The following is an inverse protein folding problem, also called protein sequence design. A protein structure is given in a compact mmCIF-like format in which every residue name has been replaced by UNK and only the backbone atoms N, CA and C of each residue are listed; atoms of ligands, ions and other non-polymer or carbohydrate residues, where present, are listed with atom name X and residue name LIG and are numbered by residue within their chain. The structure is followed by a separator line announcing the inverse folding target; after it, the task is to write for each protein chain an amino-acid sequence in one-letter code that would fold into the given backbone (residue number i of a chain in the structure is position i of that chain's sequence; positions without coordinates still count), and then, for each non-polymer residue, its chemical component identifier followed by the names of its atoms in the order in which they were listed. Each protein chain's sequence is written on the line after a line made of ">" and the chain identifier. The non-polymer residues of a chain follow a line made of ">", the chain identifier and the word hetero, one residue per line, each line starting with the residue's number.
data_IF_154251718042
#
_entry.id   IF_154251718042
#
_cell.length_a   1.000
_cell.length_b   1.000
_cell.length_c   1.000
_cell.angle_alpha   90.00
_cell.angle_beta   90.00
_cell.angle_gamma   90.00
#
_symmetry.space_group_name_H-M   'P 1'
#
loop_
_entity.id
_entity.type
_entity.pdbx_description
1 polymer ?
#
# COMPACT_ATOMS: atom_id res chain seq x y z
N UNK A 1 -17.92 -15.00 -10.42
CA UNK A 1 -17.16 -15.63 -8.86
C UNK A 1 -17.02 -15.39 -7.74
N UNK A 2 -17.24 -16.43 -7.00
CA UNK A 2 -16.97 -16.26 -5.54
C UNK A 2 -15.81 -15.68 -4.57
N UNK A 3 -16.01 -14.51 -4.26
CA UNK A 3 -14.66 -14.41 -3.06
C UNK A 3 -14.98 -14.81 -1.86
N UNK A 4 -13.69 -15.65 -1.77
CA UNK A 4 -13.55 -16.46 -0.29
C UNK A 4 -13.18 -15.53 0.85
N UNK A 5 -13.61 -15.83 1.87
CA UNK A 5 -13.17 -15.19 2.84
C UNK A 5 -12.19 -16.01 3.85
N UNK A 6 -11.75 -15.04 4.26
CA UNK A 6 -10.10 -15.67 5.15
C UNK A 6 -10.29 -14.53 6.47
N UNK A 7 -10.04 -15.37 7.74
CA UNK A 7 -9.92 -14.69 9.08
C UNK A 7 -9.04 -15.50 9.84
N UNK A 8 -8.07 -14.53 10.66
CA UNK A 8 -7.11 -15.62 11.49
C UNK A 8 -5.82 -14.15 11.66
N UNK A 9 -4.81 -15.14 12.21
CA UNK A 9 -3.41 -14.32 12.26
C UNK A 9 -2.47 -15.61 11.96
N UNK A 10 -1.75 -14.66 11.60
CA UNK A 10 0.19 -15.83 11.15
C UNK A 10 -0.61 -16.49 10.24
N UNK A 11 -0.97 -16.22 8.95
CA UNK A 11 -1.65 -17.12 7.35
C UNK A 11 -1.00 -17.05 6.66
N UNK A 12 -0.71 -17.74 5.24
CA UNK A 12 -0.08 -17.95 4.27
C UNK A 12 -1.13 -18.26 3.04
N UNK A 13 -2.00 -17.04 2.31
CA UNK A 13 -2.82 -16.66 1.94
C UNK A 13 -2.35 -16.60 0.32
N UNK A 14 -2.15 -18.07 -0.51
CA UNK A 14 -2.00 -17.69 -1.69
C UNK A 14 -3.44 -17.74 -2.79
N UNK A 15 -3.56 -17.14 -3.57
CA UNK A 15 -4.74 -16.99 -4.85
C UNK A 15 -4.68 -16.05 -5.20
N UNK A 16 -6.18 -15.66 -5.41
CA UNK A 16 -6.68 -13.93 -6.16
C UNK A 16 -8.53 -14.39 -5.71
N UNK A 17 -8.39 -13.12 -5.43
CA UNK A 17 -10.00 -12.80 -4.92
C UNK A 17 -10.62 -13.25 -3.92
N UNK A 18 -10.18 -12.93 -2.76
CA UNK A 18 -9.70 -13.16 -1.42
C UNK A 18 -10.27 -11.88 -1.01
N UNK A 19 -11.07 -12.13 0.25
CA UNK A 19 -11.16 -10.71 1.93
C UNK A 19 -10.60 -11.43 2.65
N UNK A 20 -9.66 -10.78 3.30
CA UNK A 20 -8.71 -11.51 4.45
C UNK A 20 -8.74 -10.43 5.34
N UNK A 21 -9.18 -10.92 6.86
CA UNK A 21 -8.98 -9.96 8.05
C UNK A 21 -8.12 -10.84 8.75
N UNK A 22 -7.50 -9.63 9.43
CA UNK A 22 -6.71 -10.09 10.86
C UNK A 22 -4.81 -9.66 10.81
N UNK A 23 -3.99 -10.30 11.41
CA UNK A 23 -2.78 -9.88 11.81
C UNK A 23 -1.61 -10.93 11.15
N UNK A 24 -0.43 -10.18 10.70
CA UNK A 24 0.51 -10.70 10.31
C UNK A 24 0.69 -11.77 9.20
N UNK A 25 -0.20 -11.78 8.26
CA UNK A 25 -0.89 -12.58 6.61
C UNK A 25 0.18 -11.86 6.20
N UNK A 26 0.66 -12.93 5.29
CA UNK A 26 1.36 -13.02 4.28
C UNK A 26 0.27 -14.15 2.95
N UNK A 27 0.12 -12.87 2.15
CA UNK A 27 -0.62 -12.37 1.04
C UNK A 27 0.09 -12.64 -0.49
N UNK A 28 0.07 -13.75 -1.62
CA UNK A 28 0.62 -13.83 -2.56
C UNK A 28 -0.37 -13.65 -3.52
N UNK A 29 -0.32 -12.58 -4.30
CA UNK A 29 -1.31 -12.88 -5.93
C UNK A 29 -2.25 -11.64 -5.81
N UNK A 30 -3.45 -11.83 -6.61
CA UNK A 30 -4.56 -10.64 -7.14
C UNK A 30 -5.47 -10.69 -6.64
N UNK A 31 -5.93 -9.44 -6.73
CA UNK A 31 -7.24 -9.09 -6.43
C UNK A 31 -8.16 -9.17 -5.07
N UNK A 32 -7.16 -8.83 -4.28
CA UNK A 32 -7.46 -9.11 -2.34
C UNK A 32 -7.97 -8.16 -1.93
N UNK A 33 -8.84 -8.13 -1.09
CA UNK A 33 -8.99 -7.09 -0.22
C UNK A 33 -8.56 -7.36 1.28
N UNK A 34 -7.67 -6.60 2.09
CA UNK A 34 -7.09 -7.14 3.06
C UNK A 34 -7.05 -6.20 4.06
N UNK A 35 -7.79 -6.35 5.23
CA UNK A 35 -7.79 -5.10 6.25
C UNK A 35 -6.94 -6.54 8.22
N UNK A 36 -6.28 -4.96 8.61
CA UNK A 36 -5.74 -5.70 9.70
C UNK A 36 -4.57 -5.31 9.69
N UNK A 37 -3.18 -5.78 10.52
CA UNK A 37 -1.81 -5.25 10.72
C UNK A 37 -0.91 -6.18 10.63
N UNK A 38 0.15 -5.32 9.84
CA UNK A 38 1.23 -6.57 9.87
C UNK A 38 1.57 -7.78 8.63
N UNK A 39 0.81 -7.35 7.51
CA UNK A 39 0.69 -7.90 6.36
C UNK A 39 2.00 -7.67 5.27
N UNK A 40 2.49 -8.69 4.88
CA UNK A 40 2.98 -9.15 3.62
C UNK A 40 2.26 -9.36 2.54
N UNK A 41 2.23 -8.43 1.55
CA UNK A 41 1.36 -8.45 0.36
C UNK A 41 2.15 -8.43 -0.59
N UNK A 42 2.27 -9.85 -1.50
CA UNK A 42 2.87 -9.42 -2.91
C UNK A 42 1.49 -9.43 -4.05
N UNK A 43 1.50 -8.77 -5.32
CA UNK A 43 0.91 -9.37 -6.47
C UNK A 43 0.49 -7.59 -7.05
N UNK A 44 -1.22 -7.67 -7.64
CA UNK A 44 -1.79 -6.66 -8.25
C UNK A 44 -3.13 -6.56 -7.97
N UNK A 45 -3.28 -5.65 -8.10
CA UNK A 45 -4.89 -5.09 -8.01
C UNK A 45 -5.20 -4.98 -6.71
N UNK A 46 -4.39 -4.39 -5.26
CA UNK A 46 -5.15 -5.11 -3.99
C UNK A 46 -5.99 -4.00 -3.17
N UNK A 47 -6.68 -4.23 -2.42
CA UNK A 47 -7.61 -2.74 -1.23
C UNK A 47 -6.93 -3.60 0.35
N UNK A 48 -6.34 -2.21 0.48
CA UNK A 48 -5.38 -2.66 1.77
C UNK A 48 -5.82 -1.68 3.01
N UNK A 49 -6.16 -2.22 3.85
CA UNK A 49 -6.47 -1.50 5.30
C UNK A 49 -6.00 -1.66 6.12
N UNK A 50 -5.35 -0.70 6.89
CA UNK A 50 -4.53 -1.17 8.52
C UNK A 50 -3.21 -0.83 8.59
N UNK A 51 -2.06 -1.35 9.38
CA UNK A 51 -1.30 -0.54 9.53
C UNK A 51 0.41 -1.77 9.61
N UNK A 52 0.91 -1.33 9.19
CA UNK A 52 2.66 -2.06 9.37
C UNK A 52 2.80 -3.10 8.16
N UNK A 53 2.16 -2.65 7.12
CA UNK A 53 1.79 -3.32 5.76
C UNK A 53 2.98 -2.97 4.77
N UNK A 54 3.69 -4.03 4.45
CA UNK A 54 4.83 -4.62 3.70
C UNK A 54 4.41 -4.51 2.03
N UNK A 55 3.82 -4.17 1.15
CA UNK A 55 3.51 -4.21 -0.08
C UNK A 55 4.47 -3.47 -1.19
N UNK A 56 4.21 -5.07 -2.36
CA UNK A 56 4.92 -5.51 -3.21
C UNK A 56 4.31 -5.55 -4.37
N UNK A 57 4.35 -5.09 -5.69
CA UNK A 57 3.22 -5.00 -6.94
C UNK A 57 2.41 -3.46 -7.30
N UNK A 58 1.17 -3.96 -7.69
CA UNK A 58 1.26 -2.95 -9.00
C UNK A 58 -0.35 -2.57 -8.36
N UNK A 59 -1.16 -1.30 -8.82
CA UNK A 59 -2.43 -1.30 -8.68
C UNK A 59 -2.78 -1.21 -7.77
N UNK A 60 -2.48 -0.66 -6.05
CA UNK A 60 -2.81 -0.82 -4.57
C UNK A 60 -3.58 0.29 -4.70
N UNK A 61 -4.57 -0.19 -3.67
CA UNK A 61 -5.01 1.28 -3.02
C UNK A 61 -5.37 0.39 -1.65
N UNK A 62 -4.07 1.89 -0.68
CA UNK A 62 -3.79 1.26 0.97
C UNK A 62 -3.90 2.41 1.91
N UNK A 63 -5.02 1.94 2.68
CA UNK A 63 -5.18 3.08 3.89
C UNK A 63 -4.39 3.02 4.91
N UNK A 64 -3.65 3.54 5.75
CA UNK A 64 -3.43 3.47 6.90
C UNK A 64 -2.00 3.64 7.36
N UNK A 65 -1.15 3.48 7.91
CA UNK A 65 -0.08 3.83 9.23
C UNK A 65 1.27 2.90 8.68
N UNK A 66 2.43 3.49 8.64
CA UNK A 66 3.47 2.29 8.81
C UNK A 66 3.65 1.98 7.48
N UNK A 67 3.85 2.10 6.34
CA UNK A 67 3.47 1.02 5.18
C UNK A 67 4.65 1.75 4.40
N UNK A 68 5.36 0.19 3.76
CA UNK A 68 6.45 0.17 3.05
C UNK A 68 6.31 -0.61 1.46
N UNK A 69 6.27 0.39 0.88
CA UNK A 69 5.44 0.02 -0.62
C UNK A 69 6.65 0.20 -1.91
N UNK A 70 6.84 -1.21 -2.87
CA UNK A 70 7.22 -1.44 -3.61
C UNK A 70 6.41 -1.25 -4.79
N UNK A 71 6.31 -0.72 -5.94
CA UNK A 71 5.70 -1.11 -7.38
C UNK A 71 5.16 -0.01 -8.16
N UNK A 72 4.26 -0.10 -8.59
CA UNK A 72 3.39 1.10 -9.47
C UNK A 72 2.05 1.52 -9.34
N UNK A 73 1.14 2.80 -9.46
CA UNK A 73 0.09 2.77 -9.72
C UNK A 73 -0.31 2.64 -8.20
N UNK A 74 -0.29 3.28 -7.32
CA UNK A 74 -0.37 3.06 -6.05
C UNK A 74 -1.42 4.34 -5.47
N UNK A 75 -2.62 4.57 -4.65
CA UNK A 75 -2.96 5.29 -3.67
C UNK A 75 -3.17 5.22 -2.62
N UNK A 76 -2.27 5.85 -1.80
CA UNK A 76 -1.89 5.63 -0.57
C UNK A 76 -2.55 7.03 1.09
N UNK A 77 -3.85 6.89 1.12
CA UNK A 77 -3.65 7.72 1.90
C UNK A 77 -3.38 6.98 3.66
N UNK A 78 -2.59 8.15 4.76
CA UNK A 78 -1.61 7.67 6.06
C UNK A 78 -0.74 8.46 5.95
N UNK A 79 0.56 7.82 7.70
CA UNK A 79 1.17 8.38 7.76
C UNK A 79 2.15 7.23 7.75
N UNK A 80 3.51 7.78 7.86
CA UNK A 80 4.94 6.94 7.92
C UNK A 80 4.99 6.34 6.67
N UNK A 81 5.00 6.66 5.61
CA UNK A 81 5.01 5.67 4.12
C UNK A 81 6.74 5.89 3.50
N UNK A 82 6.94 4.32 3.17
CA UNK A 82 8.42 4.74 2.07
C UNK A 82 7.71 3.79 1.45
N UNK A 83 7.84 4.68 0.31
CA UNK A 83 7.45 4.18 -1.24
C UNK A 83 8.41 3.96 -2.40
N UNK A 84 8.61 3.40 -3.34
CA UNK A 84 9.45 2.90 -4.45
C UNK A 84 8.76 2.96 -5.28
N UNK A 85 9.03 3.79 -6.37
CA UNK A 85 8.35 3.19 -8.21
C UNK A 85 7.36 4.55 -8.10
N UNK A 86 6.89 4.14 -9.53
CA UNK A 86 5.85 5.55 -10.49
C UNK A 86 4.69 5.34 -9.94
N UNK A 87 4.40 6.69 -10.57
CA UNK A 87 2.76 6.63 -10.61
C UNK A 87 1.72 6.61 -9.11
N UNK A 88 2.27 6.86 -8.39
CA UNK A 88 1.89 6.89 -6.82
C UNK A 88 0.86 8.47 -6.45
N UNK A 89 0.04 8.44 -6.28
CA UNK A 89 -0.96 9.52 -5.44
C UNK A 89 -1.16 9.09 -3.66
N UNK A 90 -0.10 9.96 -3.32
CA UNK A 90 0.06 9.68 -1.71
C UNK A 90 -0.34 10.97 -0.86
N UNK A 91 -1.31 10.82 0.18
CA UNK A 91 -1.94 11.80 0.88
C UNK A 91 -1.31 11.21 2.53
N UNK A 92 -0.54 12.56 3.34
CA UNK A 92 -0.81 12.41 4.67
C UNK A 92 0.57 12.74 5.01
N UNK A 93 0.70 12.30 6.22
CA UNK A 93 2.32 12.90 6.87
C UNK A 93 3.53 11.67 7.19
N UNK A 94 4.87 12.35 6.61
CA UNK A 94 6.00 11.46 6.75
C UNK A 94 6.13 10.68 5.76
N UNK A 95 6.12 11.20 4.94
CA UNK A 95 6.33 10.29 3.27
C UNK A 95 7.84 10.50 2.61
N UNK A 96 8.50 9.40 2.28
CA UNK A 96 9.83 8.92 1.79
C UNK A 96 9.77 8.06 0.64
N UNK A 97 9.69 8.78 -0.38
CA UNK A 97 9.49 8.53 -1.92
C UNK A 97 10.66 8.71 -3.08
N UNK A 98 10.46 7.22 -3.51
CA UNK A 98 11.70 7.44 -4.55
C UNK A 98 10.99 6.78 -5.58
N UNK A 99 11.10 7.96 -6.70
CA UNK A 99 11.04 7.08 -7.97
C UNK A 99 10.12 8.44 -8.83
N UNK A 100 9.62 8.25 -9.72
CA UNK A 100 8.75 9.32 -11.19
C UNK A 100 6.98 9.30 -11.16
N UNK A 101 6.66 10.51 -11.43
CA UNK A 101 5.10 10.78 -11.53
C UNK A 101 4.32 10.39 -10.55
N UNK A 102 4.82 11.45 -9.31
CA UNK A 102 4.48 11.18 -8.23
C UNK A 102 3.73 12.67 -7.69
N UNK A 103 2.40 12.22 -6.96
CA UNK A 103 1.59 13.12 -6.64
C UNK A 103 1.18 13.09 -5.14
N UNK A 104 1.68 14.40 -4.54
CA UNK A 104 1.67 13.82 -3.14
C UNK A 104 2.03 15.24 -2.49
N UNK A 105 0.58 15.11 -1.25
CA UNK A 105 0.08 15.81 -0.46
C UNK A 105 0.21 15.55 1.32
N UNK A 106 0.50 16.68 2.15
CA UNK A 106 0.89 16.40 3.10
C UNK A 106 1.94 16.96 3.67
N UNK A 107 2.34 16.73 5.18
CA UNK A 107 3.57 17.30 5.92
C UNK A 107 4.98 16.21 5.99
N UNK A 108 5.82 16.62 5.96
CA UNK A 108 7.02 15.80 5.92
C UNK A 108 7.21 14.76 4.86
N UNK A 109 7.28 15.46 3.96
CA UNK A 109 7.52 14.94 2.31
C UNK A 109 9.44 14.72 2.13
N UNK A 110 9.73 13.87 1.82
CA UNK A 110 11.22 13.49 1.34
C UNK A 110 11.14 13.21 0.14
N UNK A 111 11.10 13.55 -1.20
CA UNK A 111 11.19 12.87 -2.12
C UNK A 111 12.13 13.00 -3.09
N UNK A 112 13.19 12.03 -3.72
CA UNK A 112 13.95 11.85 -4.84
C UNK A 112 13.37 11.42 -6.07
N UNK A 113 13.65 11.89 -6.74
CA UNK A 113 13.69 12.17 -8.48
C UNK A 113 12.51 12.98 -9.39
N UNK A 114 12.77 12.79 -11.17
CA UNK A 114 12.02 13.86 -11.71
C UNK A 114 10.92 14.01 -11.93
N UNK A 115 9.89 14.55 -12.44
CA UNK A 115 8.24 14.30 -12.44
C UNK A 115 7.14 14.60 -11.26
N UNK A 116 7.59 15.38 -10.42
CA UNK A 116 6.55 16.10 -9.11
C UNK A 116 5.43 17.17 -9.16
N UNK A 117 4.23 16.46 -9.06
CA UNK A 117 3.51 17.58 -8.49
C UNK A 117 3.22 17.54 -7.15
N UNK A 118 3.71 18.61 -6.41
CA UNK A 118 3.70 18.80 -4.61
C UNK A 118 2.38 20.15 -4.14
N UNK A 119 1.85 19.27 -3.89
CA UNK A 119 0.82 20.58 -3.14
C UNK A 119 0.93 20.85 -1.45
N UNK A 120 1.57 20.97 -1.02
CA UNK A 120 2.11 21.58 0.59
C UNK A 120 1.33 22.42 0.89
N UNK A 121 -0.12 21.97 1.55
CA UNK A 121 -0.74 22.62 2.37
C UNK A 121 0.03 22.92 3.64
N UNK A 122 0.14 23.98 4.29
CA UNK A 122 0.33 24.38 5.60
C UNK A 122 0.21 24.12 6.55
#
# INVERSE_FOLDING_TARGET
>A
MAVQAVSGAAQAIPGAGQAITGAGQAIPGAGQAVTGAGQAIIGAGQVITGAGQAIHGAGQASTGAGQAITGAGQAIPGAGQAIIGAGQVITGAGQAIHGAGQACTGAGQAITEAGQVLSRDF
#
